data_IF_322946627328
#
_entry.id   IF_322946627328
#
_cell.length_a   1.000
_cell.length_b   1.000
_cell.length_c   1.000
_cell.angle_alpha   90.00
_cell.angle_beta   90.00
_cell.angle_gamma   90.00
#
_symmetry.space_group_name_H-M   'P 1'
#
loop_
_entity.id
_entity.type
_entity.pdbx_description
1 polymer ?
#
# COMPACT_ATOMS: atom_id res chain seq x y z
N UNK A 1 -52.92 -28.32 17.61
CA UNK A 1 -52.91 -29.39 16.21
C UNK A 1 -52.30 -29.21 15.67
N UNK A 2 -51.29 -30.28 15.21
CA UNK A 2 -50.81 -30.59 13.89
C UNK A 2 -49.60 -29.60 13.07
N UNK A 3 -48.61 -29.63 12.66
CA UNK A 3 -48.13 -30.71 12.39
C UNK A 3 -46.09 -30.90 12.36
N UNK A 4 -45.90 -31.24 12.39
CA UNK A 4 -44.27 -31.71 12.04
C UNK A 4 -44.18 -32.37 10.82
N UNK A 5 -43.28 -31.59 10.01
CA UNK A 5 -42.60 -32.30 8.78
C UNK A 5 -41.25 -32.15 8.87
N UNK A 6 -40.58 -33.41 9.08
CA UNK A 6 -39.19 -33.88 8.91
C UNK A 6 -38.71 -33.85 7.50
N UNK A 7 -37.66 -33.32 7.08
CA UNK A 7 -37.26 -33.95 5.89
C UNK A 7 -35.53 -33.78 5.97
N UNK A 8 -34.65 -34.69 6.54
CA UNK A 8 -34.31 -35.70 5.38
C UNK A 8 -32.60 -35.06 5.10
N UNK A 9 -31.82 -35.04 5.66
CA UNK A 9 -30.20 -34.86 5.03
C UNK A 9 -30.11 -35.73 3.83
N UNK A 10 -29.59 -34.91 3.04
CA UNK A 10 -28.97 -35.34 2.17
C UNK A 10 -27.24 -34.98 2.22
N UNK A 11 -25.94 -35.57 2.31
CA UNK A 11 -24.60 -36.06 2.54
C UNK A 11 -24.32 -36.25 1.16
N UNK A 12 -24.11 -35.15 0.76
CA UNK A 12 -22.87 -35.16 -0.63
C UNK A 12 -21.51 -35.05 -0.16
N UNK A 13 -20.63 -35.70 -0.50
CA UNK A 13 -19.57 -35.67 -0.01
C UNK A 13 -18.78 -35.53 -1.42
N UNK A 14 -18.52 -34.19 -1.64
CA UNK A 14 -17.62 -33.75 -2.76
C UNK A 14 -16.47 -33.12 -2.11
N UNK A 15 -15.02 -34.25 -2.74
CA UNK A 15 -13.93 -33.48 -2.15
C UNK A 15 -13.84 -32.15 -2.75
N UNK A 16 -13.20 -31.52 -1.61
CA UNK A 16 -12.73 -29.84 -1.55
C UNK A 16 -11.36 -30.24 -2.54
N UNK A 17 -11.01 -29.99 -3.17
CA UNK A 17 -9.56 -29.38 -4.07
C UNK A 17 -9.56 -28.24 -2.70
N UNK A 18 -8.24 -28.22 -1.70
CA UNK A 18 -7.62 -27.05 -1.05
C UNK A 18 -6.99 -26.66 -2.17
N UNK A 19 -7.59 -25.06 -2.72
CA UNK A 19 -6.73 -24.32 -3.41
C UNK A 19 -5.51 -23.77 -2.59
N UNK A 20 -5.11 -24.25 -2.25
CA UNK A 20 -3.42 -23.44 -1.51
C UNK A 20 -3.21 -22.30 -2.46
N UNK A 21 -3.84 -21.31 -1.50
CA UNK A 21 -3.38 -19.82 -1.82
C UNK A 21 -1.63 -19.69 -1.98
N UNK A 22 -1.14 -19.47 -2.98
CA UNK A 22 0.32 -19.25 -3.23
C UNK A 22 0.29 -17.54 -2.43
N UNK A 23 0.40 -17.47 -1.78
CA UNK A 23 0.97 -16.71 -0.73
C UNK A 23 2.31 -16.21 -1.50
N UNK A 24 2.28 -14.78 -2.50
CA UNK A 24 3.72 -15.01 -2.75
C UNK A 24 5.13 -14.58 -1.43
N UNK A 25 6.35 -15.43 -1.99
CA UNK A 25 7.06 -14.93 -0.25
C UNK A 25 7.87 -13.83 -0.05
N UNK A 26 7.38 -13.25 0.87
CA UNK A 26 8.12 -11.98 0.81
C UNK A 26 9.69 -11.45 0.48
N UNK A 27 10.25 -12.15 -0.34
CA UNK A 27 10.97 -11.82 -1.15
C UNK A 27 10.99 -11.04 -2.73
N UNK A 28 9.66 -11.55 -3.00
CA UNK A 28 9.09 -11.01 -4.83
C UNK A 28 8.19 -9.73 -4.12
N UNK A 29 8.05 -9.42 -2.97
CA UNK A 29 7.32 -8.50 -2.81
C UNK A 29 8.29 -7.03 -2.06
N UNK A 30 9.48 -7.39 -1.68
CA UNK A 30 10.37 -6.79 -1.26
C UNK A 30 11.25 -6.20 -2.67
N UNK A 31 11.64 -7.12 -3.62
CA UNK A 31 12.17 -6.90 -5.40
C UNK A 31 11.43 -6.00 -5.95
N UNK A 32 9.91 -6.10 -5.84
CA UNK A 32 8.80 -5.68 -6.62
C UNK A 32 9.13 -3.65 -6.17
N UNK A 33 9.18 -3.48 -4.88
CA UNK A 33 9.87 -2.09 -3.52
C UNK A 33 10.62 -1.72 -4.51
N UNK A 34 11.84 -2.59 -4.36
CA UNK A 34 13.20 -2.09 -5.14
C UNK A 34 12.83 -1.70 -6.32
N UNK A 35 12.48 -2.57 -6.92
CA UNK A 35 12.12 -1.54 -8.51
C UNK A 35 11.61 -0.32 -8.53
N UNK A 36 10.27 -0.12 -7.85
CA UNK A 36 9.85 1.12 -7.99
C UNK A 36 10.80 2.05 -7.13
N UNK A 37 11.83 2.31 -6.12
CA UNK A 37 12.85 2.84 -6.06
C UNK A 37 13.84 3.24 -7.08
N UNK A 38 14.10 1.95 -7.82
CA UNK A 38 15.38 1.93 -9.06
C UNK A 38 14.15 2.47 -10.21
N UNK A 39 12.67 2.43 -10.32
CA UNK A 39 12.60 3.40 -11.67
C UNK A 39 11.93 5.02 -10.68
N UNK A 40 11.54 5.01 -9.55
CA UNK A 40 11.71 6.49 -9.55
C UNK A 40 13.56 6.82 -9.58
N UNK A 41 14.65 6.65 -9.72
CA UNK A 41 15.71 6.59 -10.02
C UNK A 41 15.90 6.87 -11.53
N UNK A 42 15.00 6.21 -12.20
CA UNK A 42 15.08 6.35 -13.59
C UNK A 42 15.84 7.20 -14.45
N UNK A 43 14.76 8.61 -14.21
CA UNK A 43 14.24 9.94 -14.62
C UNK A 43 15.07 10.88 -14.40
N UNK A 44 16.10 10.47 -14.46
CA UNK A 44 17.44 11.89 -14.94
C UNK A 44 18.93 10.97 -14.75
N UNK A 45 19.67 10.67 -15.87
CA UNK A 45 21.14 10.11 -16.00
C UNK A 45 21.45 9.04 -15.62
N UNK A 46 21.95 8.37 -16.62
CA UNK A 46 23.18 7.12 -16.40
C UNK A 46 23.55 7.00 -15.27
N UNK A 47 23.48 7.56 -13.93
CA UNK A 47 24.53 7.32 -12.99
C UNK A 47 25.12 5.62 -13.10
N UNK A 48 26.76 5.83 -12.33
CA UNK A 48 27.39 4.54 -12.80
C UNK A 48 26.28 3.82 -11.27
N UNK A 49 26.30 2.46 -11.15
CA UNK A 49 25.74 1.61 -10.55
C UNK A 49 26.37 1.65 -9.11
N UNK A 50 25.62 1.78 -8.49
CA UNK A 50 26.33 2.34 -7.19
C UNK A 50 27.44 1.06 -6.43
N UNK A 51 28.53 1.40 -5.87
CA UNK A 51 29.26 0.12 -5.41
C UNK A 51 29.00 -0.79 -4.59
N UNK A 52 29.08 -2.09 -4.70
CA UNK A 52 28.60 -3.29 -3.97
C UNK A 52 28.62 -2.87 -2.13
N UNK A 53 27.85 -2.70 -0.84
CA UNK A 53 28.01 -2.16 -0.01
C UNK A 53 27.45 -0.48 0.63
N UNK A 54 26.74 0.46 -0.29
CA UNK A 54 26.44 1.84 -0.26
C UNK A 54 25.23 1.77 -0.03
N UNK A 55 24.69 2.59 0.96
CA UNK A 55 23.07 2.34 1.04
C UNK A 55 22.51 3.15 0.14
N UNK A 56 21.11 3.07 -0.40
CA UNK A 56 20.74 3.02 -1.08
C UNK A 56 20.28 4.84 -1.21
N UNK A 57 20.17 5.53 -2.14
CA UNK A 57 19.91 6.82 -2.57
C UNK A 57 19.09 7.18 -1.53
N UNK A 58 19.04 8.60 -0.81
CA UNK A 58 17.55 9.12 -0.15
C UNK A 58 17.20 9.49 -1.44
N UNK A 59 15.49 9.52 -1.71
CA UNK A 59 14.72 10.01 -2.39
C UNK A 59 13.72 10.69 -1.70
N UNK A 60 13.91 11.80 -2.61
CA UNK A 60 12.52 13.18 -1.82
C UNK A 60 11.54 12.62 -1.54
N UNK A 61 10.74 13.38 -0.69
CA UNK A 61 9.36 13.17 -1.10
C UNK A 61 8.51 13.55 -2.08
N UNK A 62 7.40 12.40 -2.72
CA UNK A 62 7.36 12.93 -3.89
C UNK A 62 5.51 12.01 -4.37
N UNK A 63 4.48 12.94 -4.72
CA UNK A 63 3.14 12.36 -5.02
C UNK A 63 3.73 11.33 -5.93
N UNK A 64 2.96 10.39 -6.15
CA UNK A 64 2.65 8.81 -7.39
C UNK A 64 2.02 9.52 -8.03
N UNK A 65 1.69 9.29 -9.59
CA UNK A 65 0.43 9.18 -10.19
C UNK A 65 0.07 7.93 -10.44
N UNK A 66 -0.94 7.68 -11.44
CA UNK A 66 -1.71 6.40 -11.62
C UNK A 66 -0.71 5.41 -12.06
N UNK A 67 -0.26 6.30 -12.97
CA UNK A 67 1.11 5.71 -13.57
C UNK A 67 2.16 5.16 -13.61
N UNK A 68 2.63 5.20 -12.12
CA UNK A 68 3.90 4.38 -11.32
C UNK A 68 3.01 2.78 -10.73
N UNK A 69 4.02 1.72 -11.56
CA UNK A 69 3.56 0.68 -10.84
C UNK A 69 3.45 0.31 -9.77
N UNK A 70 2.47 -0.19 -9.02
CA UNK A 70 2.27 -0.03 -7.41
C UNK A 70 2.23 -1.46 -6.95
N UNK A 71 3.16 -2.01 -6.07
CA UNK A 71 3.68 -3.53 -5.75
C UNK A 71 2.43 -3.94 -4.52
N UNK A 72 1.38 -4.15 -5.09
CA UNK A 72 0.31 -3.97 -4.02
C UNK A 72 -1.00 -4.74 -5.07
N UNK A 73 -1.61 -5.76 -5.17
CA UNK A 73 -2.41 -6.67 -5.52
C UNK A 73 -3.48 -5.62 -6.35
N UNK A 74 -3.92 -6.06 -7.25
CA UNK A 74 -5.54 -5.03 -7.15
C UNK A 74 -6.81 -5.80 -6.74
N UNK A 75 -6.48 -7.00 -5.98
CA UNK A 75 -7.69 -7.41 -5.09
C UNK A 75 -7.33 -6.74 -3.36
N UNK A 76 -6.53 -6.20 -3.34
CA UNK A 76 -6.14 -5.50 -1.94
C UNK A 76 -6.68 -4.10 -2.36
N UNK A 77 -5.81 -2.99 -3.30
CA UNK A 77 -6.31 -1.82 -3.43
C UNK A 77 -6.59 -1.76 -4.48
N UNK A 78 -7.60 -0.92 -5.08
CA UNK A 78 -7.69 -0.20 -6.47
C UNK A 78 -7.23 1.04 -6.29
N UNK A 79 -5.54 1.31 -6.86
CA UNK A 79 -5.14 2.60 -6.43
C UNK A 79 -5.63 3.21 -7.17
N UNK A 80 -5.38 5.10 -7.04
CA UNK A 80 -5.90 6.11 -7.33
C UNK A 80 -4.31 6.80 -7.61
N UNK A 81 -3.98 6.87 -6.66
CA UNK A 81 -2.39 7.79 -6.33
C UNK A 81 -1.67 7.12 -4.99
N UNK A 82 -0.55 7.79 -5.16
CA UNK A 82 0.44 7.44 -4.05
C UNK A 82 1.20 8.87 -3.33
N UNK A 83 1.96 7.89 -2.49
CA UNK A 83 2.88 9.41 -1.99
C UNK A 83 4.04 8.53 -1.58
N UNK A 84 5.19 8.86 -1.93
CA UNK A 84 6.35 8.11 -1.65
C UNK A 84 7.94 9.22 -0.64
N UNK A 85 8.46 8.62 0.26
CA UNK A 85 9.89 8.89 0.36
C UNK A 85 10.45 8.04 1.36
N UNK A 86 11.98 8.60 1.20
CA UNK A 86 12.85 7.68 1.55
C UNK A 86 14.13 8.68 1.92
N UNK A 87 14.67 7.97 3.21
CA UNK A 87 16.09 8.68 3.97
C UNK A 87 17.01 7.48 3.09
N UNK A 88 17.14 6.86 2.60
CA UNK A 88 17.90 5.94 2.01
C UNK A 88 18.18 4.67 3.03
N UNK A 89 17.51 5.00 4.18
CA UNK A 89 17.56 3.62 5.35
C UNK A 89 16.20 2.95 5.22
N UNK A 90 14.76 3.75 4.94
CA UNK A 90 13.93 3.62 5.10
C UNK A 90 12.96 4.40 4.06
N UNK A 91 11.98 3.04 3.80
CA UNK A 91 11.04 4.02 2.60
C UNK A 91 9.81 3.55 3.09
N UNK A 92 9.01 5.23 3.16
CA UNK A 92 7.92 5.06 3.55
C UNK A 92 7.30 5.45 2.36
N UNK A 93 5.88 4.41 1.31
CA UNK A 93 4.50 4.71 0.62
C UNK A 93 3.73 4.49 1.33
N UNK A 94 2.63 5.43 0.77
CA UNK A 94 1.40 5.72 1.39
C UNK A 94 0.64 5.45 -0.15
N UNK A 95 -0.33 4.61 -0.33
CA UNK A 95 -1.15 4.15 -1.44
C UNK A 95 -2.87 4.49 -0.99
N UNK A 96 -3.59 4.94 -1.98
CA UNK A 96 -4.69 6.09 -1.99
C UNK A 96 -5.81 5.26 -2.59
N UNK A 97 -6.70 4.22 -2.39
CA UNK A 97 -8.02 4.17 -3.47
C UNK A 97 -8.92 3.39 -2.71
N UNK A 98 -9.51 2.50 -3.50
CA UNK A 98 -10.77 1.55 -2.86
C UNK A 98 -10.41 0.37 -2.67
N UNK A 99 -10.50 0.04 -1.56
CA UNK A 99 -10.58 -1.96 -1.44
C UNK A 99 -10.78 -2.65 -2.18
N UNK A 100 -9.84 -3.37 -2.74
CA UNK A 100 -10.11 -4.30 -4.35
C UNK A 100 -11.39 -4.85 -4.47
N UNK A 101 -11.80 -5.99 -2.97
CA UNK A 101 -13.23 -6.83 -3.35
C UNK A 101 -14.72 -5.67 -2.54
N UNK A 102 -14.13 -5.14 -2.72
CA UNK A 102 -15.43 -3.53 -2.30
C UNK A 102 -15.17 -2.02 -2.87
N UNK A 103 -15.19 -1.75 -4.08
CA UNK A 103 -15.25 -0.29 -4.08
C UNK A 103 -15.84 0.84 -3.39
N UNK A 104 -16.52 0.38 -2.93
CA UNK A 104 -17.58 1.16 -2.01
C UNK A 104 -16.33 2.08 -0.72
N UNK A 105 -15.51 0.88 -0.32
CA UNK A 105 -14.69 1.15 0.67
C UNK A 105 -13.38 1.91 0.74
N UNK A 106 -13.14 3.05 1.51
CA UNK A 106 -12.34 3.83 0.82
C UNK A 106 -10.54 2.97 1.67
N UNK A 107 -9.70 2.99 1.15
CA UNK A 107 -8.39 2.34 1.78
C UNK A 107 -7.21 2.78 1.08
N UNK A 108 -6.44 2.95 2.49
CA UNK A 108 -4.87 3.47 2.13
C UNK A 108 -4.14 2.16 2.73
N UNK A 109 -3.12 2.23 2.48
CA UNK A 109 -1.80 1.26 2.16
C UNK A 109 -0.71 1.54 2.58
N UNK A 110 -0.35 1.74 3.63
CA UNK A 110 1.49 2.03 4.08
C UNK A 110 2.31 1.14 4.25
N UNK A 111 3.34 1.26 3.30
CA UNK A 111 4.09 0.57 3.29
C UNK A 111 5.34 0.87 3.90
N UNK A 112 6.33 0.37 5.03
CA UNK A 112 7.42 0.71 5.21
C UNK A 112 8.01 0.13 5.08
N UNK A 113 9.74 0.21 4.64
CA UNK A 113 10.17 -0.68 4.29
C UNK A 113 11.80 -0.03 4.86
N UNK A 114 12.46 -0.89 5.92
CA UNK A 114 13.99 -0.92 5.92
C UNK A 114 15.06 -1.28 4.62
N UNK A 115 15.59 -0.43 4.29
CA UNK A 115 16.47 -1.04 2.63
C UNK A 115 17.62 -1.53 3.56
N UNK A 116 17.71 -1.34 4.74
CA UNK A 116 19.05 -2.15 5.06
C UNK A 116 19.14 -3.31 5.45
N UNK A 117 18.18 -3.72 6.06
CA UNK A 117 17.53 -4.90 6.43
C UNK A 117 16.81 -5.80 5.98
N UNK A 118 16.60 -4.86 4.65
CA UNK A 118 15.05 -5.75 4.12
C UNK A 118 13.89 -6.36 4.37
N UNK A 119 13.40 -5.17 5.69
CA UNK A 119 12.59 -5.70 6.27
C UNK A 119 11.13 -4.86 6.05
N UNK A 120 9.94 -5.41 5.86
CA UNK A 120 9.03 -4.64 5.31
C UNK A 120 7.88 -5.06 6.27
N UNK A 121 6.84 -3.36 6.50
CA UNK A 121 5.80 -3.65 7.23
C UNK A 121 4.91 -3.19 6.06
N UNK A 122 3.44 -3.27 6.19
CA UNK A 122 2.41 -3.50 5.44
C UNK A 122 1.13 -3.14 6.44
N UNK A 123 0.54 -1.98 6.41
CA UNK A 123 -0.64 -1.33 7.01
C UNK A 123 -1.76 -1.03 6.51
N UNK A 124 -3.03 -1.63 6.65
CA UNK A 124 -3.75 -1.64 5.73
C UNK A 124 -4.65 -0.65 6.82
N UNK A 125 -5.61 0.41 6.45
CA UNK A 125 -6.61 1.43 7.10
C UNK A 125 -8.32 1.77 6.38
N UNK A 126 -8.77 1.04 6.35
CA UNK A 126 -10.18 1.60 6.22
C UNK A 126 -11.28 2.33 6.16
N UNK A 127 -11.29 3.44 5.29
CA UNK A 127 -11.94 4.57 5.86
C UNK A 127 -13.77 4.24 5.80
N UNK A 128 -13.84 2.98 5.81
CA UNK A 128 -15.63 2.72 5.72
C UNK A 128 -15.73 2.60 4.22
N UNK A 129 -17.10 3.24 4.44
CA UNK A 129 -18.11 3.40 2.93
C UNK A 129 -17.96 4.82 2.45
N UNK A 130 -17.13 5.03 2.10
CA UNK A 130 -16.12 6.63 1.67
C UNK A 130 -16.34 6.83 -0.48
N UNK A 131 -16.05 5.55 -0.33
CA UNK A 131 -15.54 5.43 -2.12
C UNK A 131 -13.82 5.29 -1.60
N UNK A 132 -13.64 5.59 -3.06
CA UNK A 132 -12.04 5.53 -2.90
C UNK A 132 -11.49 6.90 -2.73
N UNK A 133 -10.17 6.48 -2.00
CA UNK A 133 -9.62 8.11 -1.55
C UNK A 133 -8.42 7.84 -2.39
N UNK A 134 -8.45 9.72 -2.25
CA UNK A 134 -7.04 10.15 -2.84
C UNK A 134 -6.59 10.72 -1.74
N UNK A 135 -5.42 10.87 -2.28
CA UNK A 135 -3.82 12.24 -1.91
C UNK A 135 -3.97 13.78 -2.10
N UNK A 136 -4.76 14.28 -1.36
CA UNK A 136 -4.82 15.51 -2.12
C UNK A 136 -3.74 16.44 -1.34
N UNK A 137 -3.05 16.33 -0.56
CA UNK A 137 -1.62 16.92 0.05
C UNK A 137 -0.90 15.90 1.05
N UNK A 138 0.09 16.33 1.04
CA UNK A 138 1.24 15.14 1.38
C UNK A 138 2.57 16.30 1.91
N UNK A 139 3.22 15.82 2.38
CA UNK A 139 4.70 16.24 2.67
C UNK A 139 5.79 16.74 1.63
N UNK A 140 6.21 17.43 1.31
CA UNK A 140 6.92 17.16 -0.34
C UNK A 140 8.46 17.65 -0.05
N UNK A 141 9.41 16.94 -0.50
CA UNK A 141 10.93 17.56 0.06
C UNK A 141 11.83 16.85 0.57
N UNK A 142 13.13 17.13 0.65
CA UNK A 142 14.37 15.95 1.24
C UNK A 142 13.74 15.16 2.28
N UNK A 143 14.02 14.11 2.27
CA UNK A 143 13.57 12.97 3.06
C UNK A 143 13.95 13.40 4.60
N UNK A 144 15.67 13.91 4.14
CA UNK A 144 15.93 14.52 5.75
C UNK A 144 15.73 15.62 6.43
N UNK A 145 14.06 15.78 5.63
CA UNK A 145 13.30 17.45 7.16
C UNK A 145 11.96 15.71 7.50
N UNK A 146 12.31 15.61 8.43
CA UNK A 146 12.14 14.88 9.83
C UNK A 146 10.54 14.53 9.70
N UNK A 147 9.72 15.74 9.03
CA UNK A 147 8.27 15.67 8.89
C UNK A 147 8.25 14.64 7.99
N UNK A 148 8.52 14.29 6.73
CA UNK A 148 8.21 13.59 5.64
C UNK A 148 7.87 12.06 6.40
N UNK A 149 9.04 11.48 6.93
CA UNK A 149 8.23 10.12 7.80
C UNK A 149 6.96 10.21 8.72
N UNK A 150 6.91 11.00 9.50
CA UNK A 150 6.19 11.64 10.36
C UNK A 150 5.39 12.33 10.61
N UNK A 151 4.54 13.37 9.45
CA UNK A 151 4.02 14.14 9.37
C UNK A 151 2.84 13.56 9.01
N UNK A 152 1.72 14.53 8.07
CA UNK A 152 0.67 14.11 7.94
C UNK A 152 -0.19 14.14 6.33
N UNK A 153 -0.68 13.95 5.71
CA UNK A 153 -1.02 13.29 4.61
C UNK A 153 -2.51 14.08 4.60
N UNK A 154 -3.36 14.76 3.85
CA UNK A 154 -4.54 15.05 3.75
C UNK A 154 -4.96 14.13 2.40
N UNK A 155 -6.15 13.42 2.84
CA UNK A 155 -6.62 12.40 2.07
C UNK A 155 -8.28 12.88 1.35
N UNK A 156 -8.87 12.79 0.76
CA UNK A 156 -10.17 12.94 -0.05
C UNK A 156 -10.81 11.19 -0.40
N UNK A 157 -12.07 11.61 0.36
CA UNK A 157 -12.74 10.73 -0.25
C UNK A 157 -13.81 11.07 -1.42
N UNK A 158 -14.53 9.75 -2.24
CA UNK A 158 -15.58 10.39 -3.35
C UNK A 158 -16.41 11.08 -2.76
N UNK A 159 -17.04 10.87 -1.59
CA UNK A 159 -18.08 11.91 -0.88
C UNK A 159 -17.45 13.54 -0.47
N UNK A 160 -16.42 13.90 -0.93
CA UNK A 160 -15.27 15.08 -0.68
C UNK A 160 -15.38 15.13 0.82
N UNK A 161 -15.77 14.18 1.46
CA UNK A 161 -15.13 14.23 3.10
C UNK A 161 -13.64 14.15 2.89
N UNK A 162 -13.36 14.94 3.80
CA UNK A 162 -11.27 14.96 4.14
C UNK A 162 -11.22 14.36 5.12
N UNK A 163 -9.98 13.92 5.25
CA UNK A 163 -9.70 12.71 6.21
C UNK A 163 -8.51 13.27 6.24
N UNK A 164 -7.62 13.00 7.16
CA UNK A 164 -6.26 12.89 7.64
C UNK A 164 -5.67 11.92 8.27
N UNK A 165 -4.16 11.36 7.24
CA UNK A 165 -3.76 10.70 7.66
C UNK A 165 -2.47 10.84 8.80
N UNK A 166 -2.21 10.57 10.13
CA UNK A 166 -1.17 10.79 10.99
C UNK A 166 -0.26 9.54 10.44
N UNK A 167 1.32 10.08 9.99
CA UNK A 167 2.39 9.09 9.52
C UNK A 167 2.63 8.11 10.49
N UNK A 168 2.66 9.06 11.79
CA UNK A 168 3.90 8.69 12.83
C UNK A 168 2.85 7.58 13.59
N UNK A 169 1.50 7.84 13.75
CA UNK A 169 0.37 7.52 14.51
C UNK A 169 0.01 6.32 13.46
N UNK A 170 0.24 6.23 12.14
CA UNK A 170 -0.44 5.27 11.26
C UNK A 170 -2.34 5.19 11.24
N UNK A 171 -2.72 6.81 11.73
CA UNK A 171 -4.53 6.61 12.62
C UNK A 171 -4.61 7.30 11.28
N UNK A 172 -5.80 7.44 10.84
CA UNK A 172 -6.77 8.09 9.75
C UNK A 172 -8.31 8.80 10.18
N UNK A 173 -7.81 9.92 10.84
CA UNK A 173 -9.05 10.89 11.22
C UNK A 173 -9.90 12.26 10.37
#
# INVERSE_FOLDING_TARGET
MFRLLIAVCVLAAGGGIAAAAIVPAPQEKAAALQRLVSVATTDSNTEPAAPPGSLPQPVPARMLGSDVPVPIPPSVLRERNGWLVSDGRTLVAVYAGAAGNNPSVGRLVIVRQDLVAGRQTVHTLDAGLTGALTITAAPLGRAVETSAQTGSIRVQAAGRRALRLDLGAGTLT
#
